data_IF_472955236413
#
_entry.id   IF_472955236413
#
_cell.length_a   1.000
_cell.length_b   1.000
_cell.length_c   1.000
_cell.angle_alpha   90.00
_cell.angle_beta   90.00
_cell.angle_gamma   90.00
#
_symmetry.space_group_name_H-M   'P 1'
#
loop_
_entity.id
_entity.type
_entity.pdbx_description
1 polymer ?
#
# COMPACT_ATOMS: atom_id res chain seq x y z
N UNK A 1 -62.37 13.90 -19.22
CA UNK A 1 -61.32 14.48 -18.20
C UNK A 1 -60.71 13.25 -17.29
N UNK A 2 -59.11 13.48 -17.92
CA UNK A 2 -58.33 12.46 -17.65
C UNK A 2 -58.04 12.42 -16.28
N UNK A 3 -58.02 10.67 -16.05
CA UNK A 3 -58.16 9.76 -15.30
C UNK A 3 -56.50 9.67 -15.28
N UNK A 4 -55.60 10.10 -16.11
CA UNK A 4 -54.12 9.67 -16.56
C UNK A 4 -52.91 10.08 -15.47
N UNK A 5 -53.77 11.48 -15.23
CA UNK A 5 -52.15 12.52 -13.87
C UNK A 5 -52.44 11.76 -13.22
N UNK A 6 -53.07 11.61 -11.78
CA UNK A 6 -53.09 10.85 -10.35
C UNK A 6 -51.76 9.48 -10.49
N UNK A 7 -52.16 8.53 -11.23
CA UNK A 7 -51.30 7.19 -10.97
C UNK A 7 -50.15 7.97 -11.58
N UNK A 8 -50.11 8.40 -12.71
CA UNK A 8 -48.50 8.78 -13.25
C UNK A 8 -47.73 9.53 -11.76
N UNK A 9 -48.24 10.43 -11.35
CA UNK A 9 -48.01 11.32 -10.26
C UNK A 9 -47.51 10.65 -9.19
N UNK A 10 -48.09 9.70 -9.10
CA UNK A 10 -47.47 8.57 -7.67
C UNK A 10 -46.84 7.96 -8.30
N UNK A 11 -46.94 7.42 -9.15
CA UNK A 11 -45.40 6.34 -9.72
C UNK A 11 -44.53 7.45 -9.90
N UNK A 12 -44.38 8.43 -10.39
CA UNK A 12 -42.97 9.36 -10.45
C UNK A 12 -42.54 9.31 -9.00
N UNK A 13 -43.87 9.83 -7.72
CA UNK A 13 -43.16 10.22 -6.48
C UNK A 13 -42.84 8.83 -5.94
N UNK A 14 -43.04 7.87 -5.91
CA UNK A 14 -42.73 6.54 -5.54
C UNK A 14 -41.05 6.41 -6.21
N UNK A 15 -40.94 5.92 -7.30
CA UNK A 15 -39.44 6.23 -7.92
C UNK A 15 -38.75 7.07 -7.53
N UNK A 16 -39.17 8.55 -7.24
CA UNK A 16 -38.05 9.35 -6.70
C UNK A 16 -38.01 9.13 -5.49
N UNK A 17 -38.62 8.91 -4.55
CA UNK A 17 -38.66 7.84 -2.96
C UNK A 17 -37.61 6.80 -3.00
N UNK A 18 -38.13 5.99 -3.99
CA UNK A 18 -36.68 4.98 -4.18
C UNK A 18 -35.38 5.55 -4.37
N UNK A 19 -35.28 6.41 -5.70
CA UNK A 19 -33.79 6.63 -5.82
C UNK A 19 -33.66 7.77 -4.84
N UNK A 20 -33.75 8.31 -3.55
CA UNK A 20 -33.42 9.00 -3.07
C UNK A 20 -32.89 8.05 -1.43
N UNK A 21 -33.67 7.33 -1.52
CA UNK A 21 -33.59 6.14 -0.40
C UNK A 21 -32.62 5.00 -0.97
N UNK A 22 -32.17 4.59 -1.88
CA UNK A 22 -31.07 4.39 -2.68
C UNK A 22 -29.53 5.28 -2.82
N UNK A 23 -29.67 6.62 -3.28
CA UNK A 23 -28.96 7.36 -3.04
C UNK A 23 -27.96 7.60 -1.36
N UNK A 24 -29.18 7.64 -0.31
CA UNK A 24 -28.81 8.03 1.06
C UNK A 24 -28.29 6.68 0.96
N UNK A 25 -28.46 5.45 1.43
CA UNK A 25 -27.81 3.78 1.28
C UNK A 25 -26.39 4.14 0.91
N UNK A 26 -26.19 4.66 -0.22
CA UNK A 26 -24.89 4.49 -1.03
C UNK A 26 -24.08 5.15 -0.04
N UNK A 27 -24.72 6.72 0.46
CA UNK A 27 -23.82 8.02 0.36
C UNK A 27 -23.66 7.28 2.47
N UNK A 28 -24.37 6.87 3.21
CA UNK A 28 -24.44 6.19 4.16
C UNK A 28 -22.83 5.27 4.19
N UNK A 29 -22.93 4.73 3.36
CA UNK A 29 -22.12 3.48 2.91
C UNK A 29 -20.63 3.63 2.99
N UNK A 30 -20.59 5.17 1.73
CA UNK A 30 -19.55 5.70 1.36
C UNK A 30 -18.62 6.32 2.59
N UNK A 31 -20.13 7.03 3.49
CA UNK A 31 -19.24 7.88 4.38
C UNK A 31 -18.52 6.73 5.76
N UNK A 32 -19.35 5.59 5.94
CA UNK A 32 -19.12 4.32 6.61
C UNK A 32 -17.83 4.32 6.32
N UNK A 33 -17.51 3.97 4.78
CA UNK A 33 -16.07 3.25 4.62
C UNK A 33 -14.84 4.35 5.01
N UNK A 34 -15.70 5.50 4.53
CA UNK A 34 -14.50 7.11 4.65
C UNK A 34 -13.97 6.91 6.18
N UNK A 35 -14.73 6.66 7.16
CA UNK A 35 -15.17 6.95 8.46
C UNK A 35 -14.00 6.01 8.64
N UNK A 36 -14.15 4.50 8.77
CA UNK A 36 -13.46 3.11 8.85
C UNK A 36 -11.81 3.38 8.74
N UNK A 37 -11.75 4.30 7.04
CA UNK A 37 -10.25 3.93 7.04
C UNK A 37 -9.95 5.56 7.70
N UNK A 38 -10.70 6.65 7.89
CA UNK A 38 -9.93 8.02 8.32
C UNK A 38 -9.31 7.67 9.26
N UNK A 39 -9.78 6.88 10.20
CA UNK A 39 -8.98 6.35 11.62
C UNK A 39 -7.46 5.46 11.59
N UNK A 40 -7.10 4.94 10.17
CA UNK A 40 -6.20 4.68 9.77
C UNK A 40 -5.05 5.27 8.66
N UNK A 41 -5.38 6.62 8.82
CA UNK A 41 -4.79 7.05 7.57
C UNK A 41 -3.21 7.72 7.32
N UNK A 42 -2.91 7.52 8.88
CA UNK A 42 -1.08 7.35 8.91
C UNK A 42 -0.52 6.36 8.47
N UNK A 43 -1.53 5.05 9.28
CA UNK A 43 -0.42 3.75 8.75
C UNK A 43 -0.63 3.43 7.71
N UNK A 44 -2.02 3.81 6.29
CA UNK A 44 -1.94 3.68 5.40
C UNK A 44 -1.28 4.26 4.50
N UNK A 45 -0.96 5.68 5.09
CA UNK A 45 -0.12 6.76 4.27
C UNK A 45 1.45 6.10 4.31
N UNK A 46 1.89 5.77 5.26
CA UNK A 46 2.95 5.59 5.00
C UNK A 46 3.32 4.43 4.60
N UNK A 47 2.34 3.22 4.50
CA UNK A 47 2.71 1.83 3.85
C UNK A 47 2.72 2.36 2.07
N UNK A 48 1.92 3.40 1.26
CA UNK A 48 1.69 3.77 0.30
C UNK A 48 3.10 4.80 -0.19
N UNK A 49 3.37 4.99 1.16
CA UNK A 49 4.55 5.77 0.90
C UNK A 49 5.95 5.04 0.36
N UNK A 50 5.79 4.01 1.08
CA UNK A 50 6.92 3.34 1.35
C UNK A 50 6.81 2.38 -0.32
N UNK A 51 5.75 1.88 -0.85
CA UNK A 51 5.81 1.31 -1.73
C UNK A 51 6.00 2.35 -3.25
N UNK A 52 5.29 3.25 -2.96
CA UNK A 52 5.57 4.37 -3.82
C UNK A 52 7.55 4.56 -3.87
N UNK A 53 7.73 4.84 -3.27
CA UNK A 53 9.39 5.12 -3.02
C UNK A 53 10.23 4.01 -3.60
N UNK A 54 9.54 2.88 -3.33
CA UNK A 54 10.48 1.55 -3.81
C UNK A 54 10.33 1.13 -5.05
N UNK A 55 9.35 1.83 -5.58
CA UNK A 55 9.00 1.56 -7.42
C UNK A 55 9.70 3.38 -8.07
N UNK A 56 9.70 4.05 -7.20
CA UNK A 56 10.65 5.21 -8.17
C UNK A 56 12.54 4.56 -8.18
N UNK A 57 12.73 4.05 -7.05
CA UNK A 57 14.01 3.95 -6.75
C UNK A 57 14.16 2.24 -7.33
N UNK A 58 13.27 1.65 -7.61
CA UNK A 58 12.69 0.48 -8.90
C UNK A 58 13.46 0.70 -10.51
N UNK A 59 12.67 1.81 -10.52
CA UNK A 59 12.53 2.11 -12.22
C UNK A 59 14.01 2.81 -12.37
N UNK A 60 14.43 3.58 -11.87
CA UNK A 60 16.08 3.56 -11.31
C UNK A 60 16.99 3.21 -11.85
N UNK A 61 17.28 2.39 -10.53
CA UNK A 61 17.66 0.77 -10.77
C UNK A 61 17.60 0.00 -12.10
N UNK A 62 16.44 0.08 -12.71
CA UNK A 62 15.83 -0.98 -13.72
C UNK A 62 16.74 -0.23 -15.10
N UNK A 63 16.69 1.13 -15.19
CA UNK A 63 17.33 2.03 -16.17
C UNK A 63 18.43 1.64 -16.11
N UNK A 64 19.37 2.23 -15.14
CA UNK A 64 20.66 1.96 -14.95
C UNK A 64 21.27 0.69 -15.37
N UNK A 65 20.77 -0.63 -14.84
CA UNK A 65 21.17 -1.71 -15.24
C UNK A 65 20.38 -2.17 -16.44
N UNK A 66 19.59 -1.34 -17.77
CA UNK A 66 19.23 -1.43 -19.30
C UNK A 66 18.03 -2.66 -19.00
N UNK A 67 18.01 -3.16 -17.98
CA UNK A 67 16.62 -4.12 -17.70
C UNK A 67 15.45 -3.57 -17.61
N UNK A 68 15.03 -2.15 -17.86
CA UNK A 68 13.68 -1.31 -17.88
C UNK A 68 12.66 -2.16 -18.89
N UNK A 69 11.70 -2.37 -18.28
CA UNK A 69 10.37 -2.99 -18.74
C UNK A 69 9.13 -2.43 -17.68
N UNK A 70 8.43 -1.58 -18.34
CA UNK A 70 7.55 -1.03 -17.49
C UNK A 70 6.51 -1.92 -17.17
N UNK A 71 6.09 -2.42 -18.17
CA UNK A 71 4.90 -3.84 -17.72
C UNK A 71 4.79 -4.57 -16.51
N UNK A 72 6.23 -5.18 -16.68
CA UNK A 72 6.72 -5.86 -15.50
C UNK A 72 6.91 -4.76 -13.97
N UNK A 73 7.57 -3.91 -13.88
CA UNK A 73 7.51 -3.03 -12.93
C UNK A 73 5.87 -2.73 -12.11
N UNK A 74 5.29 -2.68 -13.12
CA UNK A 74 3.46 -2.10 -13.27
C UNK A 74 2.93 -3.07 -11.99
N UNK A 75 3.07 -4.51 -13.25
CA UNK A 75 2.68 -6.14 -12.16
C UNK A 75 3.18 -6.36 -10.86
N UNK A 76 4.47 -5.78 -10.74
CA UNK A 76 4.29 -5.79 -9.30
C UNK A 76 4.36 -4.59 -8.63
N UNK A 77 4.30 -3.65 -8.44
CA UNK A 77 3.56 -2.98 -7.89
C UNK A 77 2.43 -3.12 -7.29
N UNK A 78 1.19 -3.82 -8.67
CA UNK A 78 0.11 -3.80 -8.14
C UNK A 78 -0.06 -5.14 -6.96
N UNK A 79 0.69 -6.28 -7.14
CA UNK A 79 0.87 -7.20 -6.85
C UNK A 79 1.48 -7.08 -5.07
N UNK A 80 2.17 -5.98 -4.96
CA UNK A 80 2.20 -5.16 -3.38
C UNK A 80 0.99 -4.74 -3.04
N UNK A 81 0.25 -3.66 -3.57
CA UNK A 81 -0.22 -2.90 -3.12
C UNK A 81 -1.54 -4.05 -3.05
N UNK A 82 -2.12 -5.52 -4.20
CA UNK A 82 -2.64 -5.84 -3.87
C UNK A 82 -2.67 -6.62 -1.88
N UNK A 83 -1.44 -7.31 -2.25
CA UNK A 83 -0.77 -8.05 -1.02
C UNK A 83 -0.85 -7.40 -0.14
N UNK A 84 -0.38 -5.96 0.25
CA UNK A 84 -0.64 -5.57 1.68
C UNK A 84 -1.53 -4.67 1.59
N UNK A 85 -2.20 -4.05 0.76
CA UNK A 85 -3.56 -3.81 0.79
C UNK A 85 -4.64 -4.85 1.48
N UNK A 86 -4.59 -6.03 1.10
CA UNK A 86 -5.25 -6.96 1.70
C UNK A 86 -4.98 -7.29 3.20
N UNK A 87 -3.63 -7.20 3.57
CA UNK A 87 -3.26 -7.86 4.55
C UNK A 87 -3.58 -6.60 5.68
N UNK A 88 -3.31 -5.30 5.23
CA UNK A 88 -3.49 -4.18 6.36
C UNK A 88 -5.30 -3.59 6.49
N UNK A 89 -6.19 -4.04 5.54
CA UNK A 89 -7.60 -4.18 5.98
C UNK A 89 -7.98 -5.25 6.50
N UNK A 90 -7.61 -6.50 6.65
CA UNK A 90 -7.89 -7.67 7.55
C UNK A 90 -7.25 -7.47 8.90
N UNK A 91 -6.31 -6.87 8.90
CA UNK A 91 -5.86 -6.30 10.46
C UNK A 91 -6.76 -5.61 10.98
N UNK A 92 -6.94 -4.29 10.10
CA UNK A 92 -8.15 -3.12 10.64
C UNK A 92 -9.43 -3.75 11.18
N UNK A 93 -9.41 -4.81 10.26
CA UNK A 93 -10.88 -5.19 10.56
C UNK A 93 -10.53 -6.22 11.93
N UNK A 94 -9.97 -6.93 12.08
CA UNK A 94 -9.49 -7.63 13.27
C UNK A 94 -9.75 -6.65 14.56
N UNK A 95 -8.87 -5.74 14.50
CA UNK A 95 -7.99 -4.66 15.37
C UNK A 95 -9.93 -3.74 15.70
N UNK A 96 -10.89 -3.89 14.24
CA UNK A 96 -11.84 -2.94 15.25
C UNK A 96 -13.11 -3.89 15.54
N UNK A 97 -12.88 -5.02 15.61
CA UNK A 97 -13.80 -6.09 15.96
C UNK A 97 -13.25 -6.12 17.48
N UNK A 98 -12.11 -6.70 17.55
CA UNK A 98 -11.73 -6.72 18.75
C UNK A 98 -11.49 -5.83 20.17
N UNK A 99 -11.15 -4.70 18.98
CA UNK A 99 -11.30 -3.14 20.45
C UNK A 99 -12.08 -2.01 20.16
N UNK A 100 -12.97 -2.31 19.08
CA UNK A 100 -14.00 -1.52 18.80
C UNK A 100 -15.26 -0.90 19.84
N UNK A 101 -15.62 -1.98 20.27
CA UNK A 101 -16.49 -1.55 21.77
C UNK A 101 -15.94 -1.60 22.69
N UNK A 102 -14.55 -1.11 22.94
CA UNK A 102 -13.88 -0.13 24.15
C UNK A 102 -14.09 1.02 23.95
N UNK A 103 -13.54 1.67 22.78
CA UNK A 103 -13.64 2.70 22.32
C UNK A 103 -14.55 3.78 22.86
N UNK A 104 -16.09 3.58 23.49
CA UNK A 104 -16.99 3.96 23.68
C UNK A 104 -16.89 3.79 25.05
N UNK A 105 -16.41 3.73 26.00
CA UNK A 105 -16.35 3.58 27.52
C UNK A 105 -14.85 4.30 27.35
N UNK A 106 -13.84 4.65 27.24
CA UNK A 106 -12.51 5.49 27.55
C UNK A 106 -12.42 6.80 26.79
N UNK A 107 -12.52 7.93 27.51
CA UNK A 107 -12.39 9.58 26.80
C UNK A 107 -10.90 9.57 26.84
N UNK A 108 -10.58 8.20 26.96
CA UNK A 108 -8.34 8.40 26.92
C UNK A 108 -8.52 7.79 26.09
N UNK A 109 -7.59 8.73 25.42
CA UNK A 109 -7.20 8.69 23.40
C UNK A 109 -5.74 7.65 23.68
N UNK A 110 -6.07 6.34 24.18
CA UNK A 110 -5.17 5.12 24.42
C UNK A 110 -5.50 4.55 22.47
N UNK A 111 -4.32 4.70 21.87
CA UNK A 111 -4.16 4.59 20.69
C UNK A 111 -4.53 3.07 20.59
N UNK A 112 -5.94 2.64 20.07
CA UNK A 112 -6.11 1.31 19.54
C UNK A 112 -5.53 1.01 18.41
N UNK A 113 -5.09 1.38 17.53
CA UNK A 113 -4.21 1.23 16.37
C UNK A 113 -3.32 0.12 16.29
N UNK A 114 -2.57 -0.02 17.47
CA UNK A 114 -1.04 -0.32 17.62
C UNK A 114 -1.20 -1.32 16.74
N UNK A 115 -1.81 -2.78 16.13
CA UNK A 115 -1.62 -3.45 15.41
C UNK A 115 -1.56 -3.18 14.10
N UNK A 116 -2.53 -2.57 13.55
CA UNK A 116 -2.27 -1.72 12.15
C UNK A 116 -1.28 -1.03 12.03
N UNK A 117 -0.78 -0.14 13.21
CA UNK A 117 0.75 0.25 13.18
C UNK A 117 2.01 -0.27 12.76
N UNK A 118 1.78 -1.53 13.88
CA UNK A 118 3.02 -2.30 13.97
C UNK A 118 2.99 -3.12 12.25
N UNK A 119 1.89 -3.97 12.00
CA UNK A 119 1.84 -4.46 10.38
C UNK A 119 2.16 -3.19 9.74
N UNK A 120 1.77 -1.83 9.24
CA UNK A 120 1.86 -0.77 8.73
C UNK A 120 3.61 -0.57 8.69
N UNK A 121 4.23 -0.49 9.67
CA UNK A 121 6.31 -0.66 10.08
C UNK A 121 6.42 -1.46 9.55
N UNK A 122 6.19 -2.33 9.56
CA UNK A 122 6.59 -4.01 9.34
C UNK A 122 6.96 -3.67 7.59
N UNK A 123 5.15 -3.57 7.02
CA UNK A 123 5.56 -3.16 5.40
C UNK A 123 6.42 -1.92 5.04
N UNK A 124 6.69 -1.25 5.53
CA UNK A 124 7.22 0.06 5.33
C UNK A 124 8.78 -0.45 5.39
N UNK A 125 9.10 -1.29 6.72
CA UNK A 125 10.67 -1.98 7.15
C UNK A 125 10.84 -2.81 5.63
N UNK A 126 9.90 -3.25 5.20
CA UNK A 126 10.32 -4.73 4.15
C UNK A 126 10.82 -3.95 2.49
N UNK A 127 9.77 -2.91 2.70
CA UNK A 127 9.70 -1.72 1.08
C UNK A 127 11.21 -0.79 1.46
N UNK A 128 11.66 -0.51 2.56
CA UNK A 128 12.83 0.34 2.82
C UNK A 128 13.92 -0.55 2.62
N UNK A 129 13.82 -2.02 2.91
CA UNK A 129 15.02 -3.05 2.93
C UNK A 129 15.12 -3.12 1.05
N UNK A 130 14.13 -3.19 0.52
CA UNK A 130 13.83 -2.84 -0.97
C UNK A 130 14.72 -1.73 -1.43
N UNK A 131 14.19 -0.31 -1.06
CA UNK A 131 14.60 0.70 -1.74
C UNK A 131 16.58 0.78 -1.22
N UNK A 132 17.00 0.07 -0.06
CA UNK A 132 17.90 -0.06 -0.14
C UNK A 132 18.96 -0.54 -1.27
N UNK A 133 18.38 -1.74 -1.46
CA UNK A 133 19.03 -2.51 -2.59
C UNK A 133 18.85 -1.78 -3.95
N UNK A 134 18.03 -1.48 -4.22
CA UNK A 134 17.68 -0.46 -5.59
C UNK A 134 18.63 0.48 -5.51
N UNK A 135 19.07 0.95 -3.97
CA UNK A 135 19.84 2.45 -4.31
C UNK A 135 21.69 1.39 -4.27
N UNK A 136 21.89 0.55 -3.73
CA UNK A 136 22.94 -0.12 -4.14
C UNK A 136 23.45 -0.16 -5.58
N UNK A 137 22.15 -0.79 -6.13
CA UNK A 137 22.82 -0.65 -7.87
C UNK A 137 22.55 0.64 -8.36
N UNK A 138 22.45 1.53 -7.70
CA UNK A 138 22.71 3.19 -8.64
C UNK A 138 24.14 3.47 -8.34
N UNK A 139 24.26 3.38 -6.70
CA UNK A 139 25.03 4.07 -6.36
C UNK A 139 26.17 3.20 -5.62
N UNK A 140 26.79 2.44 -5.56
CA UNK A 140 27.74 1.54 -5.02
C UNK A 140 28.91 1.75 -4.35
N UNK A 141 29.34 2.86 -4.28
CA UNK A 141 30.17 3.05 -3.56
C UNK A 141 29.95 4.04 -2.08
N UNK A 142 28.50 4.46 -1.95
CA UNK A 142 27.63 5.24 -1.27
C UNK A 142 28.40 4.13 0.51
N UNK A 143 29.02 5.14 1.29
CA UNK A 143 29.39 4.56 2.50
C UNK A 143 28.23 3.79 3.16
N UNK A 144 27.05 4.26 3.64
CA UNK A 144 26.24 3.48 4.57
C UNK A 144 25.41 2.61 3.47
N UNK A 145 25.36 2.56 2.63
CA UNK A 145 24.98 1.12 1.96
C UNK A 145 26.22 0.06 1.48
N UNK A 146 27.31 0.55 1.56
CA UNK A 146 28.44 -0.68 1.62
C UNK A 146 28.74 -1.42 2.95
N UNK A 147 28.14 -0.39 4.35
CA UNK A 147 27.87 -1.57 5.19
C UNK A 147 26.72 -2.33 5.36
N UNK A 148 25.86 -2.14 4.59
CA UNK A 148 24.47 -3.33 4.44
C UNK A 148 24.79 -4.27 3.36
N UNK A 149 25.65 -3.83 2.23
CA UNK A 149 25.85 -4.39 0.92
C UNK A 149 25.74 -5.87 1.80
N UNK A 150 26.54 -6.45 2.50
CA UNK A 150 26.42 -8.85 3.04
C UNK A 150 25.51 -8.49 2.64
N UNK A 151 24.44 -8.19 3.35
CA UNK A 151 23.22 -8.64 4.07
C UNK A 151 22.18 -8.03 2.61
N UNK A 152 22.60 -7.16 2.28
CA UNK A 152 21.49 -7.12 0.72
C UNK A 152 21.80 -7.60 -0.71
N UNK A 153 22.81 -8.71 -0.80
CA UNK A 153 23.22 -9.08 -1.94
C UNK A 153 22.41 -9.87 -2.52
N UNK A 154 21.84 -10.93 -1.47
CA UNK A 154 20.54 -11.40 -1.71
C UNK A 154 19.40 -10.71 -3.05
N UNK A 155 19.05 -9.54 -1.71
CA UNK A 155 17.84 -8.59 -2.51
C UNK A 155 18.40 -8.17 -3.94
N UNK A 156 19.55 -7.89 -4.23
CA UNK A 156 20.08 -7.59 -4.89
C UNK A 156 20.00 -8.09 -6.68
N UNK A 157 20.52 -9.77 -6.02
CA UNK A 157 20.38 -10.44 -7.00
C UNK A 157 19.51 -11.33 -7.03
N UNK A 158 18.47 -11.16 -6.28
CA UNK A 158 16.86 -11.20 -6.78
C UNK A 158 16.35 -10.26 -7.55
N UNK A 159 16.90 -8.82 -7.71
CA UNK A 159 16.38 -8.14 -8.12
C UNK A 159 16.80 -7.72 -10.27
N UNK A 160 18.14 -8.52 -9.89
CA UNK A 160 18.68 -8.58 -10.64
C UNK A 160 18.59 -9.90 -11.51
N UNK A 161 18.04 -10.64 -11.28
CA UNK A 161 18.14 -12.32 -11.92
C UNK A 161 19.34 -12.97 -11.87
N UNK A 162 20.38 -12.24 -11.21
CA UNK A 162 21.49 -13.53 -11.26
C UNK A 162 21.64 -14.09 -9.30
N UNK A 163 22.61 -15.14 -10.00
CA UNK A 163 23.15 -15.71 -8.73
C UNK A 163 23.07 -14.72 -7.33
N UNK A 164 23.55 -15.46 -6.25
CA UNK A 164 24.24 -14.29 -5.30
C UNK A 164 26.06 -14.35 -5.53
N UNK A 165 26.10 -15.68 -6.19
CA UNK A 165 27.73 -15.33 -6.42
C UNK A 165 28.22 -14.32 -7.49
N UNK A 166 27.39 -13.96 -8.70
CA UNK A 166 27.40 -13.36 -9.48
C UNK A 166 27.24 -12.16 -9.05
N UNK A 167 26.37 -11.54 -8.35
CA UNK A 167 25.77 -10.52 -7.37
C UNK A 167 26.93 -10.07 -6.87
N UNK A 168 27.96 -11.31 -6.16
CA UNK A 168 28.82 -10.64 -5.11
C UNK A 168 29.97 -10.27 -6.01
N UNK A 169 30.57 -11.16 -6.74
CA UNK A 169 31.44 -10.80 -8.35
C UNK A 169 31.55 -9.09 -8.57
N UNK A 170 30.30 -9.22 -9.25
CA UNK A 170 30.21 -7.47 -9.76
C UNK A 170 30.62 -6.49 -8.69
N UNK A 171 30.27 -6.79 -7.77
CA UNK A 171 30.66 -5.38 -6.89
C UNK A 171 32.01 -6.32 -6.41
N UNK A 172 32.75 -6.97 -6.56
CA UNK A 172 34.21 -7.15 -6.14
C UNK A 172 34.92 -6.60 -7.01
N UNK A 173 34.90 -6.38 -8.41
CA UNK A 173 35.35 -6.22 -9.85
C UNK A 173 35.00 -4.69 -9.48
N UNK A 174 34.23 -4.12 -9.11
CA UNK A 174 33.87 -2.22 -9.19
C UNK A 174 35.11 -1.75 -7.94
N UNK A 175 35.29 -2.84 -6.70
CA UNK A 175 36.43 -2.40 -5.88
C UNK A 175 38.06 -2.26 -6.34
N UNK A 176 38.08 -2.75 -7.87
CA UNK A 176 39.23 -2.77 -8.27
C UNK A 176 39.43 -2.06 -9.26
N UNK A 177 38.88 -1.62 -9.80
CA UNK A 177 38.52 -0.09 -10.47
C UNK A 177 38.77 1.29 -9.77
#
# INVERSE_FOLDING_TARGET
MSFIPQILITVIHRLDNMFNTISGLLIAMALGIFNFFAGYKVALGVGLAAIIFDGIWGVAAARKTGKFILSELGKDTLKKIGAYGTALVMVMLIENLAFGSHQIISNEGANTRFIVDIVATLIAAVEFWSICGNILIIYPNAIFFRLLKPTLIGEIARKMKLSEEKAKEMFEEEKKS
#
